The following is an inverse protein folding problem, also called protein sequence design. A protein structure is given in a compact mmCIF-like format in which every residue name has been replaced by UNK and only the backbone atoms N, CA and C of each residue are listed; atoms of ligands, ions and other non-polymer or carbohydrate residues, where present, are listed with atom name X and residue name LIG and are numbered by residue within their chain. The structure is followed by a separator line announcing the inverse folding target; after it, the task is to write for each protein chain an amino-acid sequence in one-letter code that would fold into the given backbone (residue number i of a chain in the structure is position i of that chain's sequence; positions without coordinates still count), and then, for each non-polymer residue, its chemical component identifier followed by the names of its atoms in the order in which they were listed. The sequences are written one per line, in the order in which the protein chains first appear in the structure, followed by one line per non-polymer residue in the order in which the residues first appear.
data_IF_929083302642
#
_entry.id   IF_929083302642
#
_cell.length_a   1.000
_cell.length_b   1.000
_cell.length_c   1.000
_cell.angle_alpha   90.00
_cell.angle_beta   90.00
_cell.angle_gamma   90.00
#
_symmetry.space_group_name_H-M   'P 1'
#
loop_
_entity.id
_entity.type
_entity.pdbx_description
1 polymer ?
#
# COMPACT_ATOMS: atom_id res chain seq x y z
N UNK A 1 13.25 -30.36 -11.74
CA UNK A 1 12.45 -29.34 -10.94
C UNK A 1 11.41 -28.92 -12.18
N UNK A 2 10.17 -28.64 -11.16
CA UNK A 2 8.55 -28.55 -11.87
C UNK A 2 8.54 -27.04 -12.49
N UNK A 3 8.03 -27.13 -13.62
CA UNK A 3 7.89 -25.43 -13.98
C UNK A 3 7.44 -25.02 -13.23
N UNK A 4 7.86 -23.77 -12.89
CA UNK A 4 6.75 -23.24 -12.10
C UNK A 4 6.50 -21.78 -13.07
N UNK A 5 5.12 -21.70 -12.59
CA UNK A 5 4.15 -20.59 -13.13
C UNK A 5 4.49 -19.68 -12.67
N UNK A 6 4.40 -18.51 -13.40
CA UNK A 6 4.42 -16.53 -12.72
C UNK A 6 3.10 -16.91 -12.30
N UNK A 7 3.15 -15.79 -10.77
CA UNK A 7 1.86 -15.68 -9.98
C UNK A 7 1.45 -13.98 -10.88
N UNK A 8 0.54 -13.39 -11.14
CA UNK A 8 -0.04 -12.32 -11.55
C UNK A 8 -0.86 -12.15 -10.74
N UNK A 9 -0.76 -10.45 -9.94
CA UNK A 9 -2.55 -10.45 -9.43
C UNK A 9 -3.03 -9.17 -10.37
N UNK A 10 -4.26 -9.29 -10.47
CA UNK A 10 -4.90 -8.07 -11.61
C UNK A 10 -5.22 -6.58 -10.78
N UNK A 11 -4.35 -6.09 -10.78
CA UNK A 11 -4.95 -4.28 -10.58
C UNK A 11 -5.76 -3.48 -11.20
N UNK A 12 -6.93 -2.70 -10.29
CA UNK A 12 -7.25 -1.89 -11.69
C UNK A 12 -8.65 -1.26 -11.08
N UNK A 13 -9.31 -0.55 -11.65
CA UNK A 13 -10.48 -0.46 -10.82
C UNK A 13 -11.69 -1.53 -11.06
N UNK A 14 -12.37 -1.39 -10.35
CA UNK A 14 -13.44 -2.80 -10.52
C UNK A 14 -14.53 -2.34 -11.37
N UNK A 15 -14.61 -1.47 -11.82
CA UNK A 15 -15.18 -1.15 -13.10
C UNK A 15 -14.96 -1.68 -14.30
N UNK A 16 -14.10 -2.21 -14.34
CA UNK A 16 -13.38 -2.44 -15.72
C UNK A 16 -13.74 -4.39 -15.84
N UNK A 17 -15.06 -4.83 -15.01
CA UNK A 17 -14.76 -5.91 -14.88
C UNK A 17 -14.83 -6.89 -16.26
N UNK A 18 -14.99 -6.58 -17.43
CA UNK A 18 -15.03 -7.23 -18.56
C UNK A 18 -13.22 -7.62 -18.66
N UNK A 19 -12.90 -6.09 -18.83
CA UNK A 19 -11.24 -6.06 -19.15
C UNK A 19 -10.49 -7.19 -18.13
N UNK A 20 -10.77 -7.23 -16.62
CA UNK A 20 -10.45 -8.21 -15.57
C UNK A 20 -10.53 -9.91 -16.07
N UNK A 21 -11.96 -9.93 -16.60
CA UNK A 21 -12.28 -11.50 -17.14
C UNK A 21 -11.37 -11.60 -18.69
N UNK A 22 -10.83 -10.51 -19.24
CA UNK A 22 -10.53 -10.72 -20.40
C UNK A 22 -8.89 -11.28 -20.07
N UNK A 23 -8.42 -10.48 -19.00
CA UNK A 23 -6.96 -10.39 -18.97
C UNK A 23 -6.52 -11.72 -18.50
N UNK A 24 -7.80 -12.06 -17.46
CA UNK A 24 -7.56 -13.21 -16.40
C UNK A 24 -7.31 -14.95 -17.46
N UNK A 25 -8.43 -14.83 -18.78
CA UNK A 25 -8.19 -15.67 -19.72
C UNK A 25 -6.96 -15.71 -20.28
N UNK A 26 -6.27 -14.81 -20.85
CA UNK A 26 -5.45 -14.38 -21.51
C UNK A 26 -4.45 -15.23 -20.69
N UNK A 27 -4.04 -14.33 -19.80
CA UNK A 27 -3.02 -14.67 -18.77
C UNK A 27 -2.42 -16.01 -18.48
N UNK A 28 -3.92 -16.77 -18.40
CA UNK A 28 -4.06 -17.94 -17.82
C UNK A 28 -3.92 -19.06 -19.10
N UNK A 29 -4.17 -18.80 -19.92
CA UNK A 29 -3.64 -19.16 -21.54
C UNK A 29 -1.99 -18.97 -21.80
N UNK A 30 -1.60 -18.25 -21.31
CA UNK A 30 -0.27 -17.93 -21.35
C UNK A 30 0.80 -18.96 -20.30
N UNK A 31 0.11 -19.51 -19.42
CA UNK A 31 0.57 -20.08 -18.60
C UNK A 31 1.49 -19.36 -17.22
N UNK A 32 0.34 -18.21 -16.72
CA UNK A 32 0.67 -17.96 -15.41
C UNK A 32 -0.44 -18.02 -14.47
N UNK A 33 -0.51 -17.80 -13.24
CA UNK A 33 -1.51 -18.16 -12.18
C UNK A 33 -1.71 -16.60 -11.73
N UNK A 34 -3.09 -16.51 -11.90
CA UNK A 34 -3.76 -15.13 -11.59
C UNK A 34 -5.04 -14.83 -10.56
N UNK A 35 -4.29 -14.17 -9.73
CA UNK A 35 -4.98 -13.64 -8.53
C UNK A 35 -5.79 -12.22 -8.55
N UNK A 36 -6.98 -12.32 -8.85
CA UNK A 36 -8.01 -11.28 -9.10
C UNK A 36 -8.46 -10.54 -8.56
N UNK A 37 -9.24 -9.56 -8.33
CA UNK A 37 -10.33 -9.01 -7.68
C UNK A 37 -11.39 -9.96 -6.95
N UNK A 38 -11.71 -9.87 -5.63
CA UNK A 38 -12.92 -10.81 -5.10
C UNK A 38 -14.08 -10.27 -5.60
N UNK A 39 -14.32 -9.11 -5.75
CA UNK A 39 -15.72 -8.09 -5.58
C UNK A 39 -15.74 -7.19 -6.73
N UNK A 40 -16.12 -6.82 -7.40
CA UNK A 40 -16.64 -5.77 -8.38
C UNK A 40 -17.66 -5.00 -8.08
N UNK A 41 -17.36 -4.34 -6.34
CA UNK A 41 -18.59 -3.58 -6.12
C UNK A 41 -18.69 -2.28 -7.32
N UNK A 42 -18.47 -1.53 -7.68
CA UNK A 42 -18.56 -0.51 -9.14
C UNK A 42 -19.79 -1.42 -10.16
N UNK A 43 -19.55 -2.32 -10.45
CA UNK A 43 -20.16 -2.98 -11.66
C UNK A 43 -20.91 -4.20 -11.45
N UNK A 44 -20.89 -4.63 -9.47
CA UNK A 44 -21.69 -5.94 -9.48
C UNK A 44 -21.88 -6.14 -8.19
N UNK A 45 -22.30 -7.16 -7.29
CA UNK A 45 -22.03 -7.23 -6.13
C UNK A 45 -22.94 -6.52 -5.29
N UNK A 46 -23.69 -5.63 -5.76
CA UNK A 46 -24.47 -4.65 -4.62
C UNK A 46 -24.80 -5.08 -3.20
N UNK A 47 -25.53 -6.91 -3.03
CA UNK A 47 -26.24 -7.06 -1.90
C UNK A 47 -24.83 -7.61 -1.01
N UNK A 48 -23.86 -7.40 -1.00
CA UNK A 48 -22.54 -7.40 -0.83
C UNK A 48 -22.59 -5.67 0.54
N UNK A 49 -23.06 -5.20 -0.04
CA UNK A 49 -23.11 -3.44 0.69
C UNK A 49 -23.96 -3.05 0.98
N UNK A 50 -25.27 -3.93 0.44
CA UNK A 50 -26.80 -3.77 1.12
C UNK A 50 -26.63 -3.84 2.67
N UNK A 51 -27.18 -2.88 3.55
CA UNK A 51 -27.63 -2.87 4.75
C UNK A 51 -26.37 -2.47 5.29
N UNK A 52 -25.39 -2.24 5.06
CA UNK A 52 -24.01 -1.95 5.64
C UNK A 52 -23.84 0.02 6.23
N UNK A 53 -24.02 0.39 7.41
CA UNK A 53 -23.23 1.86 7.97
C UNK A 53 -22.55 2.21 6.85
N UNK A 54 -22.38 3.36 6.97
CA UNK A 54 -21.20 4.21 6.72
C UNK A 54 -19.84 3.70 7.06
N UNK A 55 -20.06 3.98 8.09
CA UNK A 55 -18.85 3.29 9.20
C UNK A 55 -18.53 1.48 8.92
N UNK A 56 -19.41 0.47 8.98
CA UNK A 56 -18.95 -0.96 8.52
C UNK A 56 -18.21 -0.82 7.14
N UNK A 57 -18.93 -0.04 6.09
CA UNK A 57 -18.58 0.01 4.44
C UNK A 57 -17.00 0.70 4.78
N UNK A 58 -16.47 1.64 5.53
CA UNK A 58 -15.56 2.45 5.80
C UNK A 58 -14.28 1.39 5.99
N UNK A 59 -14.73 0.33 7.30
CA UNK A 59 -14.13 -0.54 7.51
C UNK A 59 -13.87 -2.03 6.84
N UNK A 60 -14.63 -2.11 5.89
CA UNK A 60 -14.95 -3.24 5.20
C UNK A 60 -13.94 -3.12 3.50
N UNK A 61 -13.92 -1.80 3.14
CA UNK A 61 -13.11 -1.31 1.86
C UNK A 61 -11.93 -1.36 2.24
N UNK A 62 -11.45 -0.55 3.87
CA UNK A 62 -10.18 -0.53 4.37
C UNK A 62 -9.20 -2.51 4.32
N UNK A 63 -10.29 -2.91 4.82
CA UNK A 63 -9.56 -4.48 4.72
C UNK A 63 -9.81 -5.27 3.14
N UNK A 64 -10.46 -4.77 2.69
CA UNK A 64 -10.15 -4.99 1.11
C UNK A 64 -9.30 -4.50 0.43
N UNK A 65 -8.76 -3.60 0.51
CA UNK A 65 -7.15 -2.98 0.01
C UNK A 65 -6.28 -3.44 1.05
N UNK A 66 -5.87 -4.13 2.06
CA UNK A 66 -5.45 -4.67 2.57
C UNK A 66 -5.03 -6.29 1.97
N UNK A 67 -5.94 -6.29 1.64
CA UNK A 67 -6.12 -7.83 1.31
C UNK A 67 -5.49 -8.14 -0.17
N UNK A 68 -5.92 -6.86 -0.73
CA UNK A 68 -5.70 -6.93 -2.16
C UNK A 68 -4.11 -6.51 -1.82
N UNK A 69 -3.06 -5.88 -0.97
CA UNK A 69 -1.68 -6.02 -0.84
C UNK A 69 -1.14 -7.03 -0.53
N UNK A 70 -1.85 -7.63 -0.08
CA UNK A 70 -1.30 -8.96 0.90
C UNK A 70 -1.62 -10.19 -0.83
N UNK A 71 -2.28 -9.92 -1.51
CA UNK A 71 -2.26 -10.72 -2.82
C UNK A 71 -1.04 -10.12 -3.99
N UNK A 72 -0.35 -8.98 -4.01
CA UNK A 72 0.22 -8.57 -4.64
C UNK A 72 1.74 -8.83 -3.57
N UNK A 73 1.93 -9.30 -2.27
CA UNK A 73 2.89 -9.98 -1.63
C UNK A 73 3.21 -11.66 -2.28
N UNK A 74 2.16 -11.87 -2.31
CA UNK A 74 2.15 -13.41 -2.92
C UNK A 74 2.54 -13.50 -4.65
N UNK A 75 2.57 -12.24 -5.07
CA UNK A 75 2.76 -12.03 -6.55
C UNK A 75 4.09 -12.06 -7.08
N UNK A 76 4.52 -12.55 -8.84
CA UNK A 76 5.92 -12.41 -8.42
C UNK A 76 5.51 -11.06 -9.27
N UNK A 77 4.59 -10.60 -10.31
CA UNK A 77 4.62 -9.42 -10.69
C UNK A 77 2.88 -8.76 -10.84
N UNK A 78 2.59 -7.23 -10.85
CA UNK A 78 1.45 -7.34 -10.99
C UNK A 78 0.79 -6.66 -12.42
N UNK A 79 -0.51 -7.11 -13.33
CA UNK A 79 -1.26 -6.59 -14.50
C UNK A 79 -2.10 -5.56 -14.59
N UNK A 80 -2.10 -4.38 -14.43
CA UNK A 80 -2.46 -3.16 -14.15
C UNK A 80 -3.80 -2.78 -15.38
N UNK A 81 -5.20 -3.17 -15.04
CA UNK A 81 -6.28 -2.98 -16.17
C UNK A 81 -6.72 -1.49 -15.59
N UNK A 82 -6.39 -0.70 -17.00
CA UNK A 82 -6.37 0.26 -17.09
C UNK A 82 -6.74 1.07 -18.38
N UNK A 83 -7.93 0.42 -19.05
CA UNK A 83 -8.58 0.89 -20.18
C UNK A 83 -8.85 2.83 -19.99
N UNK A 84 -7.91 3.38 -21.80
CA UNK A 84 -7.71 4.62 -21.94
C UNK A 84 -7.05 5.10 -21.27
N UNK A 85 -6.30 4.24 -20.17
CA UNK A 85 -4.88 4.97 -19.35
C UNK A 85 -5.92 5.94 -17.94
N UNK A 86 -7.13 5.31 -17.75
CA UNK A 86 -7.71 5.37 -16.32
C UNK A 86 -6.79 4.63 -15.23
N UNK A 87 -6.35 5.53 -14.21
CA UNK A 87 -6.35 5.06 -13.13
C UNK A 87 -6.66 5.51 -11.71
N UNK A 88 -6.97 4.89 -11.19
CA UNK A 88 -7.81 5.72 -10.07
C UNK A 88 -6.87 5.55 -8.82
N UNK A 89 -7.06 6.18 -7.79
CA UNK A 89 -6.26 6.41 -6.71
C UNK A 89 -6.03 5.15 -5.77
N UNK A 90 -6.63 3.88 -5.60
CA UNK A 90 -6.55 3.12 -5.26
C UNK A 90 -6.06 1.76 -6.04
N UNK A 91 -6.05 1.92 -6.99
CA UNK A 91 -4.76 1.47 -8.21
C UNK A 91 -3.39 2.26 -8.15
N UNK A 92 -3.62 3.19 -7.95
CA UNK A 92 -2.06 4.26 -7.89
C UNK A 92 -1.77 3.85 -6.46
N UNK A 93 -2.71 3.34 -5.48
CA UNK A 93 -1.90 2.90 -4.29
C UNK A 93 -1.08 1.78 -4.24
N UNK A 94 -1.66 0.34 -5.01
CA UNK A 94 -1.57 -0.76 -5.47
C UNK A 94 -0.18 -0.92 -6.28
N UNK A 95 0.41 0.09 -7.92
CA UNK A 95 1.27 0.72 -8.22
C UNK A 95 2.43 1.26 -7.06
N UNK A 96 2.35 2.15 -6.48
CA UNK A 96 3.15 2.77 -5.52
C UNK A 96 3.48 1.65 -4.37
N UNK A 97 2.81 0.73 -3.75
CA UNK A 97 2.74 -0.27 -3.37
C UNK A 97 4.29 -1.36 -3.72
N UNK A 98 3.69 -1.93 -4.92
CA UNK A 98 4.25 -2.71 -5.87
C UNK A 98 5.62 -2.53 -6.36
N UNK A 99 5.92 -1.20 -6.45
CA UNK A 99 6.74 -0.47 -6.82
C UNK A 99 7.78 -0.32 -5.89
N UNK A 100 7.40 0.09 -4.96
CA UNK A 100 7.96 0.00 -3.19
C UNK A 100 8.76 -1.44 -2.71
N UNK A 101 8.16 -2.40 -3.57
CA UNK A 101 8.95 -3.60 -2.91
C UNK A 101 9.56 -3.74 -4.20
N UNK A 102 9.95 -3.35 -5.01
CA UNK A 102 10.55 -3.93 -6.30
C UNK A 102 10.05 -4.82 -7.28
N UNK A 103 8.82 -5.09 -7.64
CA UNK A 103 8.41 -5.83 -8.44
C UNK A 103 7.63 -5.76 -9.64
N UNK A 104 7.71 -6.26 -10.38
CA UNK A 104 7.44 -6.06 -11.57
C UNK A 104 5.77 -4.99 -11.71
N UNK A 105 5.68 -4.19 -12.84
CA UNK A 105 4.02 -3.99 -13.33
C UNK A 105 4.09 -3.60 -14.70
N UNK A 106 3.21 -4.63 -15.24
CA UNK A 106 2.65 -4.39 -16.26
C UNK A 106 1.49 -3.47 -17.04
N UNK A 107 1.10 -3.11 -17.68
CA UNK A 107 -0.20 -2.08 -17.81
C UNK A 107 -1.00 -2.68 -19.22
N UNK A 108 -2.27 -2.68 -19.24
CA UNK A 108 -2.77 -2.95 -20.03
C UNK A 108 -2.77 -1.69 -21.37
N UNK A 109 -2.37 -0.16 -20.76
CA UNK A 109 -2.28 0.55 -21.55
C UNK A 109 -1.23 0.94 -21.14
N UNK A 110 -0.10 1.62 -21.76
CA UNK A 110 1.24 2.47 -21.04
C UNK A 110 1.14 3.55 -20.58
N UNK A 111 2.32 3.91 -19.45
CA UNK A 111 1.81 5.01 -18.72
C UNK A 111 3.80 5.29 -18.77
N UNK A 112 3.95 6.48 -19.05
CA UNK A 112 5.28 7.03 -18.54
C UNK A 112 5.74 6.60 -17.40
N UNK A 113 6.81 6.60 -17.84
CA UNK A 113 7.88 5.74 -16.36
C UNK A 113 8.04 6.68 -15.30
N UNK A 114 8.11 7.91 -15.41
CA UNK A 114 8.06 9.24 -14.49
C UNK A 114 6.92 9.28 -13.52
N UNK A 115 5.79 9.50 -14.44
CA UNK A 115 4.53 9.45 -13.85
C UNK A 115 4.78 8.60 -12.71
N UNK A 116 4.90 7.09 -12.55
CA UNK A 116 5.14 5.92 -11.50
C UNK A 116 6.32 6.80 -10.72
N UNK A 117 7.65 6.97 -10.90
CA UNK A 117 8.21 7.46 -9.78
C UNK A 117 7.91 8.90 -9.05
N UNK A 118 7.71 10.15 -9.54
CA UNK A 118 6.75 10.85 -9.37
C UNK A 118 5.92 10.81 -8.17
N UNK A 119 4.86 9.88 -8.18
CA UNK A 119 3.86 9.25 -7.56
C UNK A 119 3.93 8.43 -6.73
N UNK A 120 4.91 7.40 -6.56
CA UNK A 120 5.88 6.54 -5.58
C UNK A 120 6.46 7.86 -4.57
N UNK A 121 7.26 8.51 -4.70
CA UNK A 121 8.18 9.69 -4.12
C UNK A 121 7.17 10.32 -3.22
N UNK A 122 5.66 11.27 -4.43
CA UNK A 122 4.97 11.75 -3.37
C UNK A 122 4.22 10.82 -2.48
N UNK A 123 3.84 9.51 -2.46
CA UNK A 123 3.31 8.68 -1.34
C UNK A 123 4.55 8.48 -0.49
N UNK A 124 5.76 8.45 -0.64
CA UNK A 124 7.05 8.12 0.40
C UNK A 124 6.65 9.45 1.29
N UNK A 125 7.17 10.76 0.37
CA UNK A 125 6.97 11.80 1.22
C UNK A 125 5.92 12.31 1.82
N UNK A 126 4.57 12.41 1.67
CA UNK A 126 3.39 12.27 2.43
C UNK A 126 3.55 11.60 3.68
N UNK A 127 3.82 10.27 3.38
CA UNK A 127 4.01 9.27 4.76
C UNK A 127 5.17 9.56 5.71
N UNK A 128 6.34 10.19 5.26
CA UNK A 128 7.28 10.96 6.27
C UNK A 128 6.30 11.83 6.83
N UNK A 129 5.90 13.11 6.36
CA UNK A 129 5.13 14.29 6.96
C UNK A 129 3.41 13.67 7.90
N UNK A 130 3.38 12.55 7.29
CA UNK A 130 2.38 11.87 8.70
C UNK A 130 3.17 11.05 9.62
N UNK A 131 4.10 10.71 9.87
CA UNK A 131 4.84 10.05 10.56
C UNK A 131 5.33 10.75 11.85
N UNK A 132 6.09 12.17 11.07
CA UNK A 132 6.55 13.08 11.84
C UNK A 132 5.18 13.63 12.76
N UNK A 133 4.06 13.94 12.34
CA UNK A 133 3.04 14.80 12.75
C UNK A 133 2.41 13.32 14.01
N UNK A 134 2.09 12.07 13.78
CA UNK A 134 1.76 11.48 14.55
C UNK A 134 3.07 11.56 15.92
N UNK A 135 4.28 11.13 15.20
CA UNK A 135 5.29 11.06 16.59
C UNK A 135 4.79 11.86 17.61
N UNK A 136 5.34 13.40 16.89
CA UNK A 136 4.82 14.75 17.67
C UNK A 136 4.06 14.46 18.57
N UNK A 137 2.70 14.85 18.17
CA UNK A 137 1.24 13.81 18.67
C UNK A 137 1.59 12.67 19.92
N UNK A 138 2.45 11.92 19.82
CA UNK A 138 2.24 10.64 20.85
C UNK A 138 3.56 11.19 21.59
N UNK A 139 4.38 11.93 21.48
CA UNK A 139 5.54 12.54 22.72
C UNK A 139 4.61 13.77 23.14
N UNK A 140 3.63 14.35 22.93
CA UNK A 140 2.96 15.71 23.50
C UNK A 140 1.61 14.78 24.50
N UNK A 141 1.36 13.84 24.36
CA UNK A 141 0.13 12.66 25.02
C UNK A 141 0.25 12.47 26.16
N UNK A 142 1.51 12.69 26.82
CA UNK A 142 2.02 12.55 27.80
C UNK A 142 1.71 10.73 28.44
N UNK A 143 1.50 10.07 27.75
CA UNK A 143 1.32 8.85 27.87
C UNK A 143 0.19 8.31 28.09
N UNK A 144 -1.19 9.18 27.49
CA UNK A 144 -2.14 8.98 28.01
C UNK A 144 -2.44 9.18 26.20
N UNK A 145 -2.36 8.20 25.47
CA UNK A 145 -2.70 7.69 24.10
C UNK A 145 -3.21 6.23 23.56
N UNK A 146 -4.32 6.59 22.94
CA UNK A 146 -4.60 4.96 22.11
C UNK A 146 -3.86 4.49 21.33
N UNK A 147 -2.63 3.48 21.28
CA UNK A 147 -2.07 2.61 20.88
C UNK A 147 -2.73 2.73 19.03
N UNK A 148 -4.02 2.03 18.71
CA UNK A 148 -4.94 1.51 17.92
C UNK A 148 -5.09 3.20 16.82
N UNK A 149 -4.77 4.09 17.40
CA UNK A 149 -5.05 5.63 16.77
C UNK A 149 -3.65 5.36 15.87
N UNK A 150 -2.42 5.20 15.93
CA UNK A 150 -1.38 5.09 15.34
C UNK A 150 -1.16 4.11 14.39
N UNK A 151 -0.33 4.42 13.32
CA UNK A 151 0.00 3.62 12.50
C UNK A 151 1.23 2.66 13.00
N UNK A 152 1.54 1.63 12.82
CA UNK A 152 3.23 1.07 13.67
C UNK A 152 3.06 0.05 13.03
N UNK A 153 4.36 -0.71 13.31
CA UNK A 153 4.92 -2.35 13.58
C UNK A 153 6.14 -2.70 14.65
N UNK A 154 6.06 -3.79 14.62
CA UNK A 154 7.62 -4.21 15.52
C UNK A 154 8.41 -4.59 14.71
N UNK A 155 9.63 -3.83 15.64
CA UNK A 155 10.75 -4.14 15.06
C UNK A 155 11.58 -4.52 16.49
N UNK A 156 12.41 -5.40 15.99
CA UNK A 156 12.68 -5.98 17.64
C UNK A 156 12.33 -6.09 18.39
N UNK A 157 12.72 -5.42 19.61
CA UNK A 157 11.53 -5.20 20.80
C UNK A 157 10.42 -3.80 21.00
N UNK A 158 11.21 -3.30 19.76
CA UNK A 158 10.43 -1.87 19.52
C UNK A 158 9.02 -1.69 19.15
N UNK A 159 8.21 -0.77 19.60
CA UNK A 159 7.52 -0.15 18.28
C UNK A 159 7.47 0.75 18.06
N UNK A 160 7.65 0.95 16.11
CA UNK A 160 7.91 2.13 15.28
C UNK A 160 7.09 2.89 15.08
N UNK A 161 6.71 4.04 15.45
CA UNK A 161 5.72 4.71 14.86
C UNK A 161 6.15 5.97 13.63
N UNK A 162 7.74 5.65 13.87
CA UNK A 162 8.22 6.89 12.37
C UNK A 162 9.73 5.92 12.36
N UNK A 163 8.99 5.30 10.52
CA UNK A 163 10.06 4.21 10.01
C UNK A 163 11.78 5.15 9.31
N UNK A 164 11.81 6.32 9.57
CA UNK A 164 12.64 7.72 9.38
C UNK A 164 13.68 7.70 10.24
N UNK A 165 13.23 7.02 11.33
CA UNK A 165 14.07 7.33 12.65
C UNK A 165 14.34 5.51 13.01
N UNK A 166 16.14 5.64 13.67
CA UNK A 166 16.31 4.39 14.66
C UNK A 166 15.77 3.57 15.62
N UNK A 167 15.41 2.54 15.76
CA UNK A 167 13.84 1.70 16.34
C UNK A 167 14.44 2.41 18.03
N UNK A 168 15.67 2.36 18.46
CA UNK A 168 15.91 3.51 19.41
C UNK A 168 15.57 4.77 19.80
N UNK A 169 15.33 5.52 18.55
CA UNK A 169 15.20 6.67 18.68
C UNK A 169 13.88 7.62 18.18
N UNK A 170 12.74 6.46 18.49
CA UNK A 170 11.27 6.87 19.03
C UNK A 170 10.82 7.48 20.15
N UNK A 171 11.78 7.55 21.00
CA UNK A 171 11.39 7.69 22.14
C UNK A 171 12.25 9.12 21.96
N UNK A 172 13.37 9.98 21.49
CA UNK A 172 13.99 10.40 21.97
C UNK A 172 13.78 12.20 21.93
N UNK A 173 13.46 12.78 22.68
CA UNK A 173 12.77 14.16 22.35
C UNK A 173 12.75 14.92 21.13
N UNK A 174 11.92 15.18 20.82
CA UNK A 174 12.22 15.95 19.34
C UNK A 174 12.50 15.57 18.04
N UNK A 175 12.79 14.02 18.23
CA UNK A 175 13.53 12.99 17.06
C UNK A 175 12.67 13.11 15.74
N UNK A 176 11.52 13.26 15.97
CA UNK A 176 10.29 13.73 14.95
C UNK A 176 10.86 15.01 13.59
N UNK A 177 11.70 16.03 14.35
CA UNK A 177 12.69 16.99 13.69
C UNK A 177 13.79 16.85 12.79
N UNK A 178 14.70 15.45 13.16
CA UNK A 178 15.83 15.24 13.20
C UNK A 178 15.72 13.73 11.88
N UNK A 179 14.96 13.98 11.22
CA UNK A 179 14.74 13.35 9.60
C UNK A 179 16.09 13.40 8.52
N UNK A 180 16.76 14.25 8.68
CA UNK A 180 18.39 14.61 7.99
C UNK A 180 19.58 14.18 9.25
N UNK A 181 19.60 13.98 10.24
CA UNK A 181 20.18 13.56 11.23
C UNK A 181 20.87 11.99 11.21
N UNK A 182 22.25 12.22 10.56
CA UNK A 182 22.43 10.94 10.31
C UNK A 182 22.97 9.61 11.64
N UNK A 183 22.95 10.21 13.15
CA UNK A 183 23.30 9.59 14.03
C UNK A 183 21.41 8.67 14.65
N UNK A 184 20.42 9.27 13.89
CA UNK A 184 18.99 9.09 14.21
C UNK A 184 18.11 8.44 13.36
N UNK A 185 18.50 9.31 11.95
CA UNK A 185 17.71 8.78 10.71
C UNK A 185 18.29 7.79 10.18
N UNK A 186 17.32 6.75 9.15
CA UNK A 186 17.29 6.01 8.30
C UNK A 186 16.97 5.78 7.21
N UNK A 187 17.48 5.09 6.18
CA UNK A 187 16.65 4.85 5.25
C UNK A 187 15.18 3.56 5.44
N UNK A 188 14.47 3.89 5.36
CA UNK A 188 13.39 2.95 5.81
C UNK A 188 13.61 1.27 5.34
N UNK A 189 13.29 1.88 3.85
CA UNK A 189 13.54 1.05 2.96
C UNK A 189 14.75 -0.39 3.20
N UNK A 190 16.04 0.65 3.00
CA UNK A 190 17.09 -0.18 3.58
C UNK A 190 17.64 -1.02 5.58
N UNK A 191 16.62 -0.20 6.40
CA UNK A 191 16.89 -0.27 7.65
C UNK A 191 15.69 -1.71 7.98
N UNK A 192 14.70 -1.12 8.13
CA UNK A 192 13.43 -2.08 7.92
C UNK A 192 12.85 -2.79 7.31
N UNK A 193 13.61 -3.20 5.93
CA UNK A 193 13.25 -3.82 4.98
C UNK A 193 11.78 -3.38 3.77
N UNK A 194 12.02 -3.90 2.97
CA UNK A 194 10.80 -2.99 1.83
C UNK A 194 9.43 -3.22 2.56
N UNK A 195 8.96 -4.68 2.40
CA UNK A 195 7.69 -4.72 3.02
C UNK A 195 7.41 -4.24 3.89
N UNK A 196 7.72 -4.10 5.40
CA UNK A 196 7.16 -3.37 6.52
C UNK A 196 7.20 -1.90 6.29
N UNK A 197 8.57 -1.32 5.43
CA UNK A 197 8.05 0.18 4.84
C UNK A 197 7.00 0.61 3.94
N UNK A 198 6.96 -0.01 3.20
CA UNK A 198 5.76 -0.23 1.95
C UNK A 198 4.36 -0.35 3.01
N UNK A 199 4.24 -1.10 3.44
CA UNK A 199 2.64 -1.17 4.54
C UNK A 199 2.83 -0.16 5.21
N UNK A 200 3.59 0.21 5.87
CA UNK A 200 3.41 1.67 6.71
C UNK A 200 3.17 2.70 5.90
N UNK A 201 3.70 3.18 5.11
CA UNK A 201 3.56 3.53 3.79
C UNK A 201 2.16 3.93 3.61
N UNK A 202 1.14 2.85 3.34
CA UNK A 202 0.51 2.41 2.71
C UNK A 202 -0.79 3.32 4.13
N UNK A 203 -0.45 2.31 4.98
CA UNK A 203 -1.37 1.99 6.02
C UNK A 203 -1.77 3.84 6.43
N UNK A 204 -0.52 4.47 6.48
CA UNK A 204 -0.79 6.00 7.41
C UNK A 204 -0.92 7.21 6.07
N UNK A 205 -1.18 6.79 4.95
CA UNK A 205 -1.66 7.16 3.88
C UNK A 205 -2.85 7.29 4.07
N UNK A 206 -3.55 5.70 4.14
CA UNK A 206 -5.13 5.50 4.53
C UNK A 206 -5.75 5.84 5.66
N UNK A 207 -5.08 5.71 6.80
CA UNK A 207 -5.57 6.27 8.11
C UNK A 207 -5.79 8.22 7.74
N UNK A 208 -5.11 8.81 7.43
CA UNK A 208 -5.57 10.27 7.18
C UNK A 208 -6.28 10.65 6.15
N UNK A 209 -6.92 9.61 4.92
CA UNK A 209 -7.33 10.07 3.54
C UNK A 209 -5.68 10.14 2.56
N UNK A 210 -6.40 9.86 1.50
CA UNK A 210 -5.78 10.24 0.07
C UNK A 210 -6.46 11.64 -0.22
N UNK A 211 -5.67 12.94 -0.13
CA UNK A 211 -5.95 14.26 -0.14
C UNK A 211 -6.49 14.24 -2.07
#
# INVERSE_FOLDING_TARGET
MAEKYPVITLCGSTRFRKEFETAQKQLTLQGCIVISVGLFGYTGDSEVWENMDEGTKTQTKMMLDDMHKSKIDMADEIFVINPGGYIGESTWSEICYTSMLGKNIRYMEPIKSNEVAEMVQSHISRAEELAIRQLDELHHSNGYYNSADYVSFKFKKETIYDPWLKENSQGVPFAWQLHDNQDIAVDPFKYYGKIKTARFIEDIIMKHGIM
#
